data_IF_848235010988
#
_entry.id   IF_848235010988
#
_cell.length_a   1.000
_cell.length_b   1.000
_cell.length_c   1.000
_cell.angle_alpha   90.00
_cell.angle_beta   90.00
_cell.angle_gamma   90.00
#
_symmetry.space_group_name_H-M   'P 1'
#
loop_
_entity.id
_entity.type
_entity.pdbx_description
1 polymer ?
#
# COMPACT_ATOMS: atom_id res chain seq x y z
N UNK A 1 -16.91 -13.00 -13.45
CA UNK A 1 -15.95 -12.85 -13.96
C UNK A 1 -15.07 -14.33 -13.22
N UNK A 2 -14.21 -14.73 -14.30
CA UNK A 2 -13.65 -16.13 -14.25
C UNK A 2 -12.68 -16.17 -12.89
N UNK A 3 -13.03 -17.12 -11.91
CA UNK A 3 -12.02 -17.55 -10.95
C UNK A 3 -11.18 -18.36 -11.10
N UNK A 4 -9.89 -18.37 -10.87
CA UNK A 4 -9.04 -19.59 -11.18
C UNK A 4 -8.49 -19.76 -9.42
N UNK A 5 -8.78 -20.89 -9.24
CA UNK A 5 -8.42 -21.36 -7.66
C UNK A 5 -7.26 -22.42 -8.32
N UNK A 6 -5.90 -21.94 -7.53
CA UNK A 6 -4.66 -22.90 -7.36
C UNK A 6 -4.55 -23.14 -6.19
N UNK A 7 -4.37 -24.30 -5.91
CA UNK A 7 -4.01 -25.09 -4.67
C UNK A 7 -2.67 -25.66 -4.70
N UNK A 8 -1.88 -25.49 -3.69
CA UNK A 8 -0.65 -26.23 -3.26
C UNK A 8 -0.55 -27.38 -2.63
N UNK A 9 -0.12 -28.58 -2.71
CA UNK A 9 -0.09 -29.87 -1.55
C UNK A 9 0.44 -29.29 -0.34
N UNK A 10 1.37 -28.53 -0.50
CA UNK A 10 1.99 -27.93 0.91
C UNK A 10 1.93 -26.37 0.67
N UNK A 11 2.25 -25.55 2.56
CA UNK A 11 2.51 -24.54 1.99
C UNK A 11 3.92 -24.02 1.43
N UNK A 12 3.78 -23.23 0.57
CA UNK A 12 4.81 -22.83 -0.14
C UNK A 12 5.60 -21.27 0.29
N UNK A 13 4.96 -20.64 1.38
CA UNK A 13 5.01 -19.42 1.73
C UNK A 13 4.44 -18.52 0.76
N UNK A 14 4.37 -17.19 0.92
CA UNK A 14 4.21 -16.16 0.21
C UNK A 14 4.60 -15.81 -1.05
N UNK A 15 5.69 -15.54 -1.03
CA UNK A 15 6.63 -14.80 -2.24
C UNK A 15 6.45 -16.23 -3.34
N UNK A 16 6.12 -17.64 -3.17
CA UNK A 16 6.32 -18.49 -4.20
C UNK A 16 5.17 -18.47 -4.58
N UNK A 17 3.81 -18.71 -3.82
CA UNK A 17 2.80 -18.65 -4.45
C UNK A 17 2.31 -17.50 -5.05
N UNK A 18 2.72 -16.26 -4.41
CA UNK A 18 2.52 -14.64 -5.74
C UNK A 18 3.27 -15.17 -6.93
N UNK A 19 4.61 -15.57 -6.98
CA UNK A 19 5.11 -15.99 -8.45
C UNK A 19 3.95 -17.23 -8.72
N UNK A 20 3.71 -17.94 -8.89
CA UNK A 20 2.51 -18.78 -9.18
C UNK A 20 1.71 -18.12 -10.12
N UNK A 21 1.10 -17.57 -9.28
CA UNK A 21 0.06 -16.39 -9.92
C UNK A 21 0.46 -15.36 -10.67
N UNK A 22 1.59 -15.09 -10.58
CA UNK A 22 2.21 -13.92 -11.64
C UNK A 22 2.26 -14.41 -12.83
N UNK A 23 3.47 -16.10 -12.66
CA UNK A 23 3.33 -16.49 -14.13
C UNK A 23 2.12 -17.46 -15.16
N UNK A 24 1.02 -17.35 -13.96
CA UNK A 24 -0.55 -18.13 -14.23
C UNK A 24 -0.97 -16.83 -15.32
N UNK A 25 -0.91 -15.69 -15.01
CA UNK A 25 -1.06 -14.55 -15.83
C UNK A 25 -0.66 -13.52 -16.76
N UNK A 26 0.48 -14.68 -17.45
CA UNK A 26 1.13 -14.46 -18.26
C UNK A 26 1.03 -13.20 -19.56
N UNK A 27 1.74 -11.68 -19.11
CA UNK A 27 1.08 -11.03 -20.40
C UNK A 27 0.50 -10.07 -19.75
N UNK A 28 -0.13 -10.04 -18.38
CA UNK A 28 -1.07 -9.01 -17.53
C UNK A 28 -0.36 -8.29 -16.48
N UNK A 29 -0.99 -7.16 -16.08
CA UNK A 29 -0.73 -6.61 -14.69
C UNK A 29 -0.80 -7.71 -13.73
N UNK A 30 -0.45 -7.73 -12.91
CA UNK A 30 -0.87 -8.14 -11.43
C UNK A 30 -1.12 -7.35 -10.26
N UNK A 31 -1.76 -7.62 -9.42
CA UNK A 31 -2.19 -6.95 -8.25
C UNK A 31 -2.04 -8.31 -6.92
N UNK A 32 -0.64 -7.86 -6.24
CA UNK A 32 -0.74 -8.45 -5.26
C UNK A 32 -1.77 -7.90 -4.08
N UNK A 33 -2.95 -8.85 -3.59
CA UNK A 33 -3.94 -8.68 -2.87
C UNK A 33 -3.98 -9.44 -1.54
N UNK A 34 -3.73 -8.85 -0.19
CA UNK A 34 -3.95 -9.80 0.91
C UNK A 34 -5.38 -10.48 1.17
N UNK A 35 -5.31 -11.63 1.60
CA UNK A 35 -6.89 -12.15 1.65
C UNK A 35 -7.54 -11.38 2.91
N UNK A 36 -7.26 -10.90 3.88
CA UNK A 36 -7.68 -10.42 4.72
C UNK A 36 -7.51 -8.54 4.43
N UNK A 37 -7.96 -7.92 3.34
CA UNK A 37 -8.13 -6.72 3.01
C UNK A 37 -9.80 -6.40 2.52
N UNK A 38 -10.40 -5.47 2.74
CA UNK A 38 -11.60 -4.79 2.05
C UNK A 38 -11.54 -3.98 0.98
N UNK A 39 -11.65 -4.25 -0.43
CA UNK A 39 -11.57 -3.24 -1.02
C UNK A 39 -12.56 -2.52 -1.36
N UNK A 40 -12.72 -1.16 -2.14
CA UNK A 40 -14.42 -0.59 -2.39
C UNK A 40 -14.48 -0.77 -3.88
N UNK A 41 -16.03 -0.61 -4.26
CA UNK A 41 -15.68 -0.96 -5.73
C UNK A 41 -15.11 0.51 -6.50
N UNK A 42 -14.44 -0.35 -7.45
CA UNK A 42 -13.98 1.02 -8.89
C UNK A 42 -12.43 0.59 -8.18
N UNK A 43 -11.77 0.13 -7.21
CA UNK A 43 -10.38 0.32 -6.73
C UNK A 43 -9.59 0.30 -8.04
N UNK A 44 -9.76 -1.12 -8.32
CA UNK A 44 -8.78 -1.73 -9.58
C UNK A 44 -9.10 -0.35 -10.92
N UNK A 45 -9.81 0.08 -11.16
CA UNK A 45 -10.07 0.94 -12.12
C UNK A 45 -9.02 2.49 -12.18
N UNK A 46 -8.74 2.58 -10.82
CA UNK A 46 -8.28 3.80 -10.42
C UNK A 46 -6.79 3.42 -10.26
N UNK A 47 -6.64 2.53 -10.07
CA UNK A 47 -5.03 1.65 -9.66
C UNK A 47 -4.55 2.02 -11.18
N UNK A 48 -4.82 1.29 -12.17
CA UNK A 48 -4.45 1.37 -12.95
C UNK A 48 -4.04 2.31 -13.83
N UNK A 49 -5.25 3.25 -14.25
CA UNK A 49 -4.88 4.75 -15.08
C UNK A 49 -3.16 5.48 -13.79
N UNK A 50 -3.50 4.89 -12.61
CA UNK A 50 -2.07 5.66 -11.93
C UNK A 50 -0.87 4.93 -12.39
N UNK A 51 -0.90 3.51 -12.51
CA UNK A 51 0.37 2.91 -13.27
C UNK A 51 0.97 3.22 -14.64
N UNK A 52 -0.20 3.87 -15.34
CA UNK A 52 0.41 4.55 -16.31
C UNK A 52 0.24 5.82 -17.19
N UNK A 53 0.27 6.21 -15.45
CA UNK A 53 0.45 8.17 -15.47
C UNK A 53 1.46 8.75 -16.24
N UNK A 54 2.77 7.68 -16.13
CA UNK A 54 4.33 7.85 -16.48
C UNK A 54 4.66 6.69 -16.78
N UNK A 55 5.79 6.42 -17.90
CA UNK A 55 6.47 5.96 -18.33
C UNK A 55 7.33 4.76 -17.39
N UNK A 56 7.94 5.46 -16.22
CA UNK A 56 8.71 4.78 -15.32
C UNK A 56 8.16 4.28 -13.93
N UNK A 57 6.77 4.48 -14.04
CA UNK A 57 5.64 4.06 -12.92
C UNK A 57 6.08 2.60 -13.31
N UNK A 58 6.39 1.27 -11.81
CA UNK A 58 6.63 -0.01 -12.15
C UNK A 58 5.16 -0.65 -11.39
N UNK A 59 4.88 0.74 -10.18
CA UNK A 59 4.11 -0.32 -9.36
C UNK A 59 2.79 1.36 -8.60
N UNK A 60 2.23 0.58 -8.05
CA UNK A 60 1.10 1.14 -7.15
C UNK A 60 0.67 1.12 -6.00
N UNK A 61 0.96 1.82 -4.96
CA UNK A 61 -0.20 1.25 -3.69
C UNK A 61 -1.18 2.05 -3.20
N UNK A 62 -2.40 1.81 -3.04
CA UNK A 62 -3.21 2.69 -2.31
C UNK A 62 -2.73 3.37 -0.88
N UNK A 63 -3.81 3.76 -0.14
CA UNK A 63 -3.33 4.45 1.47
C UNK A 63 -4.54 3.08 2.14
N UNK A 64 -3.87 2.68 3.36
CA UNK A 64 -4.46 2.00 3.92
C UNK A 64 -4.82 2.11 5.51
N UNK A 65 -5.47 1.72 6.62
CA UNK A 65 -5.80 1.95 7.69
C UNK A 65 -4.42 1.23 8.49
N UNK A 66 -3.70 0.22 7.77
CA UNK A 66 -2.73 -0.66 7.86
C UNK A 66 -1.66 -1.20 7.15
N UNK A 67 -0.92 -0.30 6.75
CA UNK A 67 0.01 -0.19 5.42
C UNK A 67 1.23 0.91 5.93
N UNK A 68 2.55 0.39 6.96
CA UNK A 68 3.26 1.16 7.54
C UNK A 68 3.61 2.07 6.92
N UNK A 69 4.25 2.95 5.74
CA UNK A 69 4.26 4.50 5.58
C UNK A 69 3.62 4.45 4.38
N UNK A 70 2.59 4.03 4.40
CA UNK A 70 1.03 4.71 3.34
C UNK A 70 0.13 4.11 4.48
N UNK A 71 0.00 4.33 5.74
CA UNK A 71 -0.86 4.47 6.49
C UNK A 71 -1.31 5.45 7.08
N UNK A 72 -3.14 5.48 7.38
CA UNK A 72 -4.04 6.80 7.04
C UNK A 72 -5.12 6.27 8.74
N UNK A 73 -5.02 7.44 9.70
CA UNK A 73 -4.55 8.90 9.42
C UNK A 73 -2.81 9.51 9.52
N UNK A 74 -2.17 8.38 9.61
CA UNK A 74 -0.69 8.66 10.10
C UNK A 74 -0.04 7.46 9.60
N UNK A 75 1.58 8.09 9.24
CA UNK A 75 2.42 7.02 8.45
C UNK A 75 2.75 5.89 9.55
N UNK A 76 2.60 5.68 11.16
CA UNK A 76 3.02 4.76 11.88
C UNK A 76 2.07 4.45 12.57
N UNK A 77 1.60 3.58 13.27
CA UNK A 77 0.75 2.79 13.96
C UNK A 77 -0.20 2.23 13.38
N UNK A 78 -0.82 0.74 13.51
CA UNK A 78 -2.24 0.23 13.51
C UNK A 78 -3.43 0.73 13.83
N UNK A 79 -3.90 1.41 12.68
CA UNK A 79 -5.12 2.00 12.59
C UNK A 79 -6.78 0.95 13.19
N UNK A 80 -7.85 0.52 13.59
CA UNK A 80 -8.72 -0.24 13.93
C UNK A 80 -9.26 -0.27 12.28
N UNK A 81 -9.22 -1.86 11.60
CA UNK A 81 -9.62 -1.74 10.67
C UNK A 81 -11.23 -1.36 10.44
N UNK A 82 -11.79 -0.36 9.45
CA UNK A 82 -13.10 -0.40 9.21
C UNK A 82 -13.90 -1.34 8.41
N UNK A 83 -15.19 -1.46 8.85
CA UNK A 83 -16.05 -2.36 8.04
C UNK A 83 -15.90 -1.90 6.56
N UNK A 84 -16.75 -2.87 5.69
CA UNK A 84 -16.71 -2.67 4.10
C UNK A 84 -16.97 -1.19 4.19
N UNK A 85 -18.15 -0.64 4.83
CA UNK A 85 -19.12 0.09 4.72
C UNK A 85 -18.48 1.28 4.61
N UNK A 86 -17.60 1.48 5.93
CA UNK A 86 -16.53 2.67 6.23
C UNK A 86 -15.79 2.74 5.05
N UNK A 87 -15.10 1.73 4.93
CA UNK A 87 -14.20 1.87 3.50
C UNK A 87 -14.15 2.05 2.28
N UNK A 88 -15.80 2.04 2.10
CA UNK A 88 -16.09 2.51 0.75
C UNK A 88 -16.58 3.75 1.08
N UNK A 89 -17.39 4.04 2.20
CA UNK A 89 -17.12 6.07 2.69
C UNK A 89 -15.27 6.39 2.87
N UNK A 90 -14.91 5.96 3.40
CA UNK A 90 -13.34 6.39 3.24
C UNK A 90 -12.83 6.48 2.15
N UNK A 91 -12.97 5.02 1.14
CA UNK A 91 -12.56 5.54 0.19
C UNK A 91 -13.39 6.38 -1.06
N UNK A 92 -14.62 6.72 -0.98
CA UNK A 92 -14.98 8.26 -2.05
C UNK A 92 -14.77 9.07 -1.76
N UNK A 93 -14.25 9.74 0.07
CA UNK A 93 -13.72 10.99 0.62
C UNK A 93 -12.03 10.70 0.22
N UNK A 94 -11.74 10.32 -0.03
CA UNK A 94 -9.56 9.32 -0.55
C UNK A 94 -9.76 10.43 -2.06
N UNK A 95 -10.74 9.83 -2.89
CA UNK A 95 -10.93 9.66 -4.13
C UNK A 95 -11.37 11.62 -4.04
N UNK A 96 -12.67 12.32 -3.96
CA UNK A 96 -12.58 13.63 -3.79
C UNK A 96 -11.81 14.11 -3.38
N UNK A 97 -10.83 13.65 -2.31
CA UNK A 97 -9.42 14.77 -1.80
C UNK A 97 -8.03 14.30 -1.99
N UNK A 98 -8.46 13.69 -2.93
CA UNK A 98 -6.94 13.16 -3.54
C UNK A 98 -6.95 12.45 -4.89
N UNK A 99 -7.83 12.34 -5.99
CA UNK A 99 -8.13 12.23 -7.12
C UNK A 99 -6.82 12.57 -7.94
N UNK A 100 -6.79 11.42 -8.70
CA UNK A 100 -4.80 11.54 -9.54
C UNK A 100 -4.23 12.05 -9.27
N UNK A 101 -4.09 12.85 -7.72
CA UNK A 101 -2.85 12.77 -6.52
C UNK A 101 -1.79 11.26 -6.95
N UNK A 102 -0.58 11.76 -7.03
CA UNK A 102 0.28 10.71 -7.07
C UNK A 102 1.34 10.91 -6.32
N UNK A 103 2.28 10.04 -5.23
CA UNK A 103 3.24 10.38 -4.59
C UNK A 103 4.62 9.74 -4.66
N UNK A 104 5.39 9.82 -5.30
CA UNK A 104 6.78 8.63 -5.17
C UNK A 104 7.39 8.28 -3.79
N UNK A 105 6.91 6.87 -3.59
CA UNK A 105 7.31 5.93 -2.36
C UNK A 105 8.95 5.21 -2.74
N UNK A 106 9.58 5.18 -1.75
CA UNK A 106 10.76 4.43 -1.34
C UNK A 106 10.65 2.70 -2.36
N UNK A 107 9.06 2.69 -1.70
CA UNK A 107 8.88 0.71 -1.60
C UNK A 107 7.58 0.54 -1.57
N UNK A 108 6.82 0.03 -2.66
CA UNK A 108 5.31 -0.15 -2.24
C UNK A 108 5.24 -1.13 -1.51
N UNK A 109 4.26 -1.18 -0.59
CA UNK A 109 3.39 -2.20 0.36
C UNK A 109 2.72 -3.65 0.12
N UNK A 110 3.10 -4.47 0.18
CA UNK A 110 2.60 -6.08 -0.34
C UNK A 110 1.03 -6.43 -0.07
N UNK A 111 0.38 -5.55 0.93
CA UNK A 111 -1.20 -5.93 1.22
C UNK A 111 -1.78 -5.53 -0.11
N UNK A 112 -1.53 -4.29 -0.59
CA UNK A 112 -2.28 -4.17 -2.17
C UNK A 112 -1.37 -3.56 -3.15
N UNK A 113 -0.54 -4.20 -4.38
CA UNK A 113 0.23 -3.93 -4.49
C UNK A 113 -0.02 -3.96 -6.30
N UNK A 114 -0.40 -3.14 -7.25
CA UNK A 114 -0.28 -2.95 -8.33
C UNK A 114 0.96 -3.26 -9.06
N UNK A 115 1.23 -4.25 -9.76
CA UNK A 115 2.81 -4.73 -10.54
C UNK A 115 2.33 -4.32 -11.80
N UNK A 116 3.16 -3.19 -12.40
CA UNK A 116 2.80 -3.66 -14.30
C UNK A 116 3.93 -4.68 -14.45
N UNK A 117 3.15 -5.08 -15.72
CA UNK A 117 4.16 -6.23 -16.89
C UNK A 117 5.30 -6.31 -16.78
N UNK A 118 5.83 -4.88 -17.85
CA UNK A 118 6.66 -4.12 -17.98
C UNK A 118 7.59 -4.58 -16.65
N UNK A 119 7.15 -3.55 -15.88
CA UNK A 119 8.42 -3.72 -14.36
C UNK A 119 8.71 -5.23 -14.06
N UNK A 120 7.47 -6.22 -14.26
CA UNK A 120 8.06 -7.60 -13.58
C UNK A 120 8.81 -8.21 -14.55
N UNK A 121 8.80 -7.72 -15.62
CA UNK A 121 9.66 -8.73 -16.84
C UNK A 121 10.88 -7.95 -16.81
N UNK A 122 11.32 -6.61 -16.38
CA UNK A 122 12.13 -6.45 -16.06
C UNK A 122 13.06 -6.79 -14.87
N UNK A 123 12.41 -6.65 -13.66
CA UNK A 123 12.94 -6.80 -12.04
C UNK A 123 13.00 -8.72 -11.97
N UNK A 124 12.23 -8.70 -12.69
CA UNK A 124 11.92 -10.57 -12.26
C UNK A 124 10.80 -11.00 -10.95
N UNK A 125 10.86 -11.65 -10.64
CA UNK A 125 9.97 -12.44 -9.76
C UNK A 125 10.46 -12.08 -8.48
N UNK A 126 9.47 -11.89 -7.40
CA UNK A 126 9.52 -12.24 -6.05
C UNK A 126 10.52 -13.36 -6.17
N UNK A 127 12.19 -12.99 -4.83
CA UNK A 127 12.98 -13.83 -4.51
C UNK A 127 12.36 -14.65 -3.13
N UNK A 128 12.11 -16.22 -3.79
CA UNK A 128 11.72 -17.56 -3.00
C UNK A 128 13.32 -17.67 -1.99
N UNK A 129 14.44 -17.37 -2.76
CA UNK A 129 15.63 -18.41 -2.35
C UNK A 129 15.66 -17.43 -1.08
N UNK A 130 15.61 -16.39 -0.54
CA UNK A 130 15.93 -15.29 0.32
C UNK A 130 14.77 -15.09 1.49
N UNK A 131 13.33 -14.70 0.79
CA UNK A 131 12.07 -14.45 1.66
C UNK A 131 11.35 -15.38 1.61
N UNK A 132 11.79 -17.07 1.49
CA UNK A 132 11.21 -18.33 1.36
C UNK A 132 9.49 -18.05 2.08
N UNK A 133 9.31 -17.57 3.14
CA UNK A 133 7.92 -17.18 4.47
C UNK A 133 7.25 -15.82 3.95
N UNK A 134 8.22 -15.17 3.24
CA UNK A 134 7.11 -14.07 3.79
C UNK A 134 8.04 -12.41 4.05
N UNK A 135 7.69 -11.25 3.81
CA UNK A 135 8.51 -10.50 4.76
C UNK A 135 9.42 -9.62 4.07
N UNK A 136 9.60 -9.12 3.20
CA UNK A 136 10.60 -8.25 2.63
C UNK A 136 10.84 -8.50 1.35
N UNK A 137 10.05 -9.43 0.33
CA UNK A 137 10.17 -9.94 -0.84
C UNK A 137 9.87 -8.34 -1.73
N UNK A 138 8.94 -7.84 -0.90
CA UNK A 138 8.01 -6.75 -2.34
C UNK A 138 8.96 -5.50 -1.94
N UNK A 139 10.04 -5.53 -0.85
CA UNK A 139 10.69 -4.56 -0.97
C UNK A 139 12.04 -4.91 -1.94
N UNK A 140 11.99 -6.32 -2.01
CA UNK A 140 13.13 -6.54 -2.27
C UNK A 140 12.90 -6.40 -4.01
N UNK A 141 12.20 -6.75 -4.29
CA UNK A 141 11.39 -6.26 -5.89
C UNK A 141 11.26 -4.64 -5.99
N UNK A 142 10.59 -3.74 -5.28
CA UNK A 142 10.79 -2.59 -5.36
C UNK A 142 12.11 -1.80 -5.51
N UNK A 143 13.04 -2.16 -4.68
CA UNK A 143 14.27 -2.32 -5.05
C UNK A 143 15.63 -2.50 -5.91
N UNK A 144 15.05 -3.54 -6.79
CA UNK A 144 15.48 -4.12 -7.77
C UNK A 144 15.23 -3.16 -8.88
N UNK A 145 13.58 -2.98 -8.73
CA UNK A 145 12.69 -2.20 -9.78
C UNK A 145 13.55 -0.85 -9.85
N UNK A 146 14.05 -0.27 -8.67
CA UNK A 146 13.93 1.10 -8.74
C UNK A 146 15.74 1.20 -9.05
N UNK A 147 16.57 0.28 -8.97
CA UNK A 147 17.99 0.45 -9.60
C UNK A 147 17.84 0.20 -11.29
N UNK A 148 16.63 -0.24 -11.96
CA UNK A 148 16.44 -0.25 -13.37
C UNK A 148 15.58 0.63 -13.36
N UNK A 149 15.51 2.12 -12.97
CA UNK A 149 14.87 3.17 -13.43
C UNK A 149 13.91 3.09 -13.22
N UNK A 150 13.02 2.09 -12.67
CA UNK A 150 11.17 2.27 -12.09
C UNK A 150 10.85 2.62 -11.00
N UNK A 151 10.01 3.72 -10.76
CA UNK A 151 9.47 4.31 -9.82
C UNK A 151 8.12 3.48 -9.22
N UNK A 152 7.90 3.78 -7.75
CA UNK A 152 7.02 3.19 -6.77
C UNK A 152 6.18 4.09 -6.72
N UNK A 153 4.84 4.40 -6.69
CA UNK A 153 4.35 5.17 -6.35
C UNK A 153 2.74 5.42 -4.85
N UNK A 154 2.48 6.14 -4.23
CA UNK A 154 1.42 6.32 -3.62
C UNK A 154 0.61 6.38 -4.34
N UNK A 155 -1.01 5.75 -4.63
CA UNK A 155 -2.11 6.58 -5.02
C UNK A 155 -3.60 6.60 -3.98
N UNK A 156 -2.85 8.35 -3.48
CA UNK A 156 -3.79 8.64 -2.23
C UNK A 156 -5.41 8.98 -2.58
N UNK A 157 -5.62 8.80 -3.94
CA UNK A 157 -6.82 8.87 -4.09
C UNK A 157 -7.69 7.52 -3.85
N UNK A 158 -7.05 6.35 -3.60
CA UNK A 158 -7.53 5.16 -3.04
C UNK A 158 -7.51 4.23 -1.71
N UNK A 159 -8.64 4.23 -0.83
CA UNK A 159 -8.36 3.42 0.04
C UNK A 159 -8.69 1.99 0.09
N UNK A 160 -8.11 1.50 0.67
CA UNK A 160 -7.80 -0.02 0.88
C UNK A 160 -7.91 -0.76 2.19
N UNK A 161 -8.86 -1.49 2.91
CA UNK A 161 -8.77 -1.26 4.39
C UNK A 161 -7.92 -2.87 4.48
N UNK A 162 -7.04 -2.89 5.80
CA UNK A 162 -6.15 -4.10 5.60
C UNK A 162 -6.05 -4.76 7.49
N UNK A 163 -6.61 -5.63 7.46
CA UNK A 163 -6.28 -6.20 8.77
C UNK A 163 -4.70 -6.75 9.43
N UNK A 164 -3.94 -5.94 8.96
CA UNK A 164 -2.14 -6.69 9.34
C UNK A 164 -2.30 -7.51 10.67
N UNK A 165 -0.96 -8.28 9.57
CA UNK A 165 -1.23 -9.15 11.21
C UNK A 165 -1.68 -10.42 11.13
N UNK A 166 -3.00 -10.98 10.43
CA UNK A 166 -3.92 -11.92 10.50
C UNK A 166 -2.78 -13.17 9.69
N UNK A 167 -2.32 -13.03 8.71
CA UNK A 167 -1.81 -13.91 8.11
C UNK A 167 -0.38 -14.80 9.00
N UNK A 168 0.28 -14.18 9.94
CA UNK A 168 1.66 -14.52 10.37
C UNK A 168 1.22 -14.80 11.75
N UNK A 169 0.40 -13.88 12.54
CA UNK A 169 0.46 -14.06 13.80
C UNK A 169 1.88 -13.60 14.60
N UNK A 170 2.03 -14.28 15.57
CA UNK A 170 3.25 -14.20 16.16
C UNK A 170 4.45 -13.99 15.63
N UNK A 171 4.19 -14.97 14.62
CA UNK A 171 5.86 -15.57 13.54
C UNK A 171 5.92 -14.26 12.75
N UNK A 172 4.72 -13.65 12.12
CA UNK A 172 5.67 -12.23 11.96
C UNK A 172 6.32 -11.29 12.35
N UNK A 173 6.17 -11.37 13.19
CA UNK A 173 8.17 -10.71 14.10
C UNK A 173 8.64 -11.19 13.59
N UNK A 174 8.90 -12.62 14.11
CA UNK A 174 10.28 -12.82 13.94
C UNK A 174 10.83 -13.26 12.43
N UNK A 175 9.80 -13.55 11.65
CA UNK A 175 10.02 -13.32 9.74
C UNK A 175 10.55 -11.82 9.64
N UNK A 176 9.91 -10.79 9.71
CA UNK A 176 10.23 -9.52 10.25
C UNK A 176 11.51 -8.81 10.71
N UNK A 177 12.41 -9.65 11.98
CA UNK A 177 13.15 -9.44 12.13
C UNK A 177 14.46 -10.11 11.64
N UNK A 178 14.09 -11.32 10.98
CA UNK A 178 15.22 -12.06 10.41
C UNK A 178 15.39 -11.89 9.11
N UNK A 179 14.45 -11.11 8.24
CA UNK A 179 14.63 -10.86 6.91
C UNK A 179 14.80 -9.14 6.74
N UNK A 180 15.04 -8.34 8.06
CA UNK A 180 15.07 -7.13 7.82
C UNK A 180 16.69 -7.10 7.35
N UNK A 181 17.98 -7.87 8.31
CA UNK A 181 19.40 -7.60 8.19
C UNK A 181 19.59 -8.24 6.93
N UNK A 182 19.00 -9.49 5.95
CA UNK A 182 18.87 -10.26 4.76
C UNK A 182 18.81 -8.81 3.99
N UNK A 183 17.59 -7.89 3.98
CA UNK A 183 17.14 -6.71 3.09
C UNK A 183 18.06 -5.42 2.93
N UNK A 184 18.86 -5.51 4.22
CA UNK A 184 19.92 -4.16 4.22
C UNK A 184 20.89 -4.53 3.93
N UNK A 185 21.30 -5.53 3.83
CA UNK A 185 22.79 -6.51 3.17
C UNK A 185 22.25 -6.41 1.78
N UNK A 186 21.45 -6.60 1.59
CA UNK A 186 21.07 -6.69 -0.25
C UNK A 186 21.18 -5.43 -0.91
N UNK A 187 20.54 -4.63 0.02
CA UNK A 187 20.22 -2.59 -0.24
C UNK A 187 20.62 -1.97 0.45
N UNK A 188 22.29 -1.71 0.44
CA UNK A 188 22.35 -0.64 1.12
C UNK A 188 22.18 0.65 0.93
N UNK A 189 21.74 1.26 2.15
CA UNK A 189 21.32 2.65 2.40
C UNK A 189 19.38 2.51 2.09
N UNK A 190 18.77 1.43 2.12
CA UNK A 190 17.21 1.01 2.38
C UNK A 190 16.82 1.55 3.40
N UNK A 191 17.20 1.83 4.79
CA UNK A 191 17.24 2.25 5.85
C UNK A 191 17.20 3.70 6.22
N UNK A 192 18.23 4.35 5.23
CA UNK A 192 18.15 5.65 5.48
C UNK A 192 17.33 6.25 4.33
N UNK A 193 16.58 5.27 3.24
CA UNK A 193 15.55 5.97 2.21
C UNK A 193 14.46 5.76 2.76
N UNK A 194 14.18 4.71 3.83
CA UNK A 194 12.78 5.10 4.67
C UNK A 194 12.57 6.09 5.93
N UNK A 195 13.93 6.14 6.48
CA UNK A 195 13.79 6.93 7.23
C UNK A 195 13.83 8.59 6.53
N UNK A 196 15.05 8.81 5.31
CA UNK A 196 14.69 10.28 5.03
C UNK A 196 12.83 10.65 4.02
N UNK A 197 12.30 9.35 3.76
CA UNK A 197 11.03 9.02 3.17
C UNK A 197 9.98 9.78 4.66
N UNK A 198 10.26 9.18 6.13
CA UNK A 198 9.56 9.50 6.59
C UNK A 198 9.44 10.85 7.41
N UNK A 199 10.96 11.48 7.27
CA UNK A 199 11.35 12.41 7.51
C UNK A 199 10.30 13.78 6.94
N UNK A 200 10.66 13.01 6.00
CA UNK A 200 10.07 14.35 4.93
C UNK A 200 8.96 13.98 4.56
N UNK A 201 7.97 13.41 5.00
CA UNK A 201 6.51 13.05 4.95
C UNK A 201 5.88 13.76 3.62
N UNK A 202 5.83 13.07 2.41
CA UNK A 202 5.40 13.76 0.79
C UNK A 202 4.22 13.19 1.27
N UNK A 203 3.68 12.56 1.73
CA UNK A 203 1.77 12.25 1.76
C UNK A 203 1.09 12.78 2.69
N UNK A 204 1.82 13.96 3.83
CA UNK A 204 0.80 14.95 4.75
C UNK A 204 0.14 15.94 4.14
N UNK A 205 0.56 16.19 2.51
CA UNK A 205 -0.07 16.94 2.00
C UNK A 205 -1.61 16.17 1.66
N UNK A 206 -1.57 15.18 1.09
CA UNK A 206 -2.74 14.02 0.58
C UNK A 206 -3.67 13.75 2.12
N UNK A 207 -3.01 13.41 2.64
CA UNK A 207 -3.98 13.21 4.18
C UNK A 207 -4.18 14.17 4.91
N UNK A 208 -3.89 15.56 4.76
CA UNK A 208 -4.43 16.55 5.30
C UNK A 208 -5.66 17.20 4.23
N UNK A 209 -5.49 17.11 3.22
CA UNK A 209 -6.39 16.96 2.39
C UNK A 209 -7.60 16.22 2.36
N UNK A 210 -7.33 14.70 3.09
CA UNK A 210 -8.29 14.09 3.55
C UNK A 210 -8.82 14.22 4.47
N UNK A 211 -8.18 14.49 5.71
CA UNK A 211 -8.67 14.56 7.25
C UNK A 211 -9.73 16.13 7.06
N UNK A 212 -9.23 17.20 6.04
CA UNK A 212 -10.68 18.37 5.73
C UNK A 212 -11.67 17.81 5.64
N UNK A 213 -11.56 17.00 4.65
CA UNK A 213 -12.86 16.48 3.88
C UNK A 213 -13.58 15.88 4.63
N UNK A 214 -13.07 15.10 5.62
CA UNK A 214 -13.31 14.02 6.92
C UNK A 214 -14.40 14.82 7.40
N UNK A 215 -13.49 16.09 8.16
CA UNK A 215 -14.39 16.80 9.04
C UNK A 215 -15.56 17.22 8.87
N UNK A 216 -15.09 17.98 7.34
CA UNK A 216 -15.98 18.84 6.88
C UNK A 216 -17.59 18.03 7.05
N UNK A 217 -17.03 16.89 6.37
CA UNK A 217 -18.53 15.74 6.34
C UNK A 217 -19.74 15.18 8.03
N UNK A 218 -18.08 15.39 8.83
CA UNK A 218 -18.83 14.62 10.06
C UNK A 218 -19.79 15.76 10.49
N UNK A 219 -18.97 17.26 10.31
CA UNK A 219 -19.89 18.54 10.42
C UNK A 219 -20.95 18.90 10.10
N UNK A 220 -21.18 18.36 8.94
CA UNK A 220 -22.51 18.89 8.01
C UNK A 220 -23.77 17.55 8.45
N UNK A 221 -23.13 16.50 8.90
CA UNK A 221 -23.74 15.40 9.68
C UNK A 221 -24.27 16.25 10.93
N UNK A 222 -23.68 16.55 11.72
CA UNK A 222 -24.29 16.45 12.86
C UNK A 222 -24.88 17.95 13.50
N UNK A 223 -25.03 18.56 12.48
CA UNK A 223 -25.69 19.76 12.76
C UNK A 223 -25.70 20.38 13.78
N UNK A 224 -24.72 20.34 14.40
CA UNK A 224 -24.31 21.19 15.19
C UNK A 224 -23.60 22.56 15.53
N UNK A 225 -24.30 23.93 15.58
CA UNK A 225 -23.55 25.05 15.52
C UNK A 225 -22.52 24.97 16.83
N UNK A 226 -21.30 25.45 16.50
CA UNK A 226 -20.33 25.64 17.52
C UNK A 226 -20.42 26.93 17.47
N UNK A 227 -20.52 27.71 18.83
CA UNK A 227 -20.16 28.90 18.91
C UNK A 227 -19.30 29.05 19.60
N UNK A 228 -18.57 29.66 19.41
CA UNK A 228 -17.08 30.40 19.79
C UNK A 228 -17.34 31.84 20.78
N UNK A 229 -17.43 31.83 22.09
CA UNK A 229 -17.18 33.06 22.62
C UNK A 229 -15.95 33.26 22.99
N UNK A 230 -15.45 34.29 22.19
CA UNK A 230 -14.17 34.71 22.98
C UNK A 230 -14.29 35.64 23.56
N UNK A 231 -13.77 35.63 25.27
CA UNK A 231 -13.36 37.00 25.57
C UNK A 231 -12.25 38.09 25.16
N UNK A 232 -12.56 39.18 24.84
CA UNK A 232 -11.39 40.38 24.41
C UNK A 232 -11.73 40.79 25.65
N UNK A 233 -10.69 40.24 26.19
CA UNK A 233 -9.86 41.28 27.72
C UNK A 233 -8.74 41.55 27.18
N UNK A 234 -8.33 43.08 27.30
CA UNK A 234 -7.59 43.70 27.36
C UNK A 234 -6.16 43.50 26.98
#
# INVERSE_FOLDING_TARGET
RKITLQRHRHPLGFPAAANAGIRASAGQDVVLLNSDTLVPPGWLERLRPAAYADRDIGTVTPLSNDASILSYPGPAGTNPRPDQAATNQLDRLAERANGGTLVDIPVGVGFCLYLRRDCLNAAGLLRTDVFAQGYGEESDFCLRARHLGWRHVACPGVFVAHRGGASFGSAGSHLKARNEPILNRLHPGYPDLIRSFLAADPLAPARRRFDVLRWRVAQARAQRSVILVTHADG
#
